data_IF_371610970579
#
_entry.id   IF_371610970579
#
_cell.length_a   1.000
_cell.length_b   1.000
_cell.length_c   1.000
_cell.angle_alpha   90.00
_cell.angle_beta   90.00
_cell.angle_gamma   90.00
#
_symmetry.space_group_name_H-M   'P 1'
#
loop_
_entity.id
_entity.type
_entity.pdbx_description
1 polymer ?
#
# COMPACT_ATOMS: atom_id res chain seq x y z
N UNK A 1 1.50 -6.84 12.20
CA UNK A 1 0.24 -8.28 11.55
C UNK A 1 -0.43 -7.32 10.42
N UNK A 2 -0.96 -7.47 9.64
CA UNK A 2 -1.91 -6.96 8.90
C UNK A 2 -3.61 -6.88 9.96
N UNK A 3 -4.46 -6.27 9.60
CA UNK A 3 -5.77 -6.28 10.24
C UNK A 3 -6.38 -5.55 9.17
N UNK A 4 -7.85 -5.33 9.69
CA UNK A 4 -9.04 -4.06 9.02
C UNK A 4 -8.67 -2.88 9.03
N UNK A 5 -8.49 -2.28 8.11
CA UNK A 5 -8.05 -0.57 7.90
C UNK A 5 -9.03 0.27 8.80
N UNK A 6 -10.36 -0.10 8.43
CA UNK A 6 -11.58 0.88 8.58
C UNK A 6 -11.49 0.95 10.48
N UNK A 7 -11.30 0.11 10.94
CA UNK A 7 -11.34 -0.01 12.79
C UNK A 7 -9.63 0.70 13.11
N UNK A 8 -8.55 0.45 12.47
CA UNK A 8 -7.54 1.44 12.76
C UNK A 8 -6.58 2.12 11.88
N UNK A 9 -7.35 2.82 11.63
CA UNK A 9 -6.81 4.00 10.24
C UNK A 9 -5.54 4.89 10.96
N UNK A 10 -6.16 5.40 12.57
CA UNK A 10 -5.15 6.01 13.75
C UNK A 10 -4.43 5.50 14.05
N UNK A 11 -3.97 4.19 13.91
CA UNK A 11 -3.01 3.27 14.31
C UNK A 11 -2.04 2.28 13.94
N UNK A 12 -2.38 2.71 12.34
CA UNK A 12 -1.87 1.97 11.34
C UNK A 12 -0.39 2.49 10.97
N UNK A 13 0.01 1.44 10.51
CA UNK A 13 1.79 1.49 10.11
C UNK A 13 2.03 1.59 8.55
N UNK A 14 2.45 2.43 8.06
CA UNK A 14 3.21 2.38 7.04
C UNK A 14 4.33 0.91 6.52
N UNK A 15 4.35 0.45 5.38
CA UNK A 15 4.86 -0.31 5.09
C UNK A 15 5.85 0.37 3.92
N UNK A 16 7.40 -0.18 3.54
CA UNK A 16 8.14 0.55 2.24
C UNK A 16 8.91 -1.06 1.85
N UNK A 17 9.43 -0.80 0.52
CA UNK A 17 10.21 -1.77 0.18
C UNK A 17 11.52 -1.35 0.58
N UNK A 18 12.41 -0.55 1.31
CA UNK A 18 13.00 -0.37 2.01
C UNK A 18 13.08 0.50 2.85
N UNK A 19 14.36 0.43 3.78
CA UNK A 19 13.93 1.13 5.47
C UNK A 19 14.50 2.99 4.91
N UNK A 20 13.78 3.88 6.15
CA UNK A 20 14.41 4.68 5.54
C UNK A 20 13.84 5.67 4.50
N UNK A 21 12.57 5.63 3.51
CA UNK A 21 12.59 5.87 2.71
C UNK A 21 12.12 7.30 3.03
N UNK A 22 12.43 8.63 1.90
CA UNK A 22 12.19 9.92 2.08
C UNK A 22 10.68 10.21 1.82
N UNK A 23 10.40 11.02 2.76
CA UNK A 23 8.77 11.04 3.31
C UNK A 23 7.96 9.49 4.15
N UNK A 24 8.43 9.07 4.23
CA UNK A 24 8.25 7.84 5.22
C UNK A 24 9.03 6.99 6.30
N UNK A 25 10.07 7.89 7.36
CA UNK A 25 10.65 7.95 7.95
C UNK A 25 10.14 6.92 8.99
N UNK A 26 9.01 7.09 9.51
CA UNK A 26 8.43 5.74 10.30
C UNK A 26 8.01 4.32 10.15
N UNK A 27 7.79 4.40 8.87
CA UNK A 27 7.74 2.95 7.69
C UNK A 27 8.55 1.99 7.95
N UNK A 28 7.63 0.44 8.14
CA UNK A 28 8.53 -0.07 8.55
C UNK A 28 8.90 -1.05 6.56
N UNK A 29 9.75 -2.28 7.42
CA UNK A 29 9.91 -2.53 5.77
C UNK A 29 8.78 -3.79 5.69
N UNK A 30 8.65 -3.92 4.36
CA UNK A 30 7.75 -5.20 3.90
C UNK A 30 8.63 -6.39 4.09
N UNK A 31 7.95 -7.68 4.92
CA UNK A 31 8.67 -8.50 4.97
C UNK A 31 9.23 -9.58 3.88
N UNK A 32 10.34 -10.16 3.65
CA UNK A 32 11.19 -10.96 2.78
C UNK A 32 10.55 -12.08 2.26
N UNK A 33 10.09 -12.05 0.56
CA UNK A 33 8.81 -12.70 0.11
C UNK A 33 7.70 -12.38 -0.28
N UNK A 34 7.71 -11.23 0.46
CA UNK A 34 6.07 -10.93 0.73
C UNK A 34 5.60 -10.25 -0.86
N UNK A 35 6.48 -9.36 -1.69
CA UNK A 35 6.06 -9.26 -3.04
C UNK A 35 6.77 -10.38 -3.68
N UNK A 36 5.94 -11.11 -4.10
CA UNK A 36 6.45 -12.38 -5.43
C UNK A 36 7.26 -11.93 -6.73
N UNK A 37 6.08 -10.85 -7.03
CA UNK A 37 6.03 -10.42 -8.47
C UNK A 37 5.79 -9.15 -8.44
N UNK A 38 5.85 -7.93 -9.31
CA UNK A 38 5.84 -6.82 -9.85
C UNK A 38 5.92 -6.63 -11.25
N UNK A 39 4.88 -5.77 -12.12
CA UNK A 39 5.00 -5.20 -12.72
C UNK A 39 4.60 -4.14 -13.30
N UNK A 40 4.97 -3.22 -14.42
CA UNK A 40 5.30 -1.42 -14.39
C UNK A 40 4.98 -1.45 -16.06
N UNK A 41 4.06 -0.53 -15.62
CA UNK A 41 3.38 -0.05 -17.01
C UNK A 41 3.41 1.14 -16.72
N UNK A 42 4.17 2.31 -17.61
CA UNK A 42 4.00 3.55 -17.78
C UNK A 42 3.71 4.54 -18.91
N UNK A 43 3.02 5.39 -18.31
CA UNK A 43 2.63 6.44 -19.66
C UNK A 43 3.11 7.78 -19.49
N UNK A 44 4.50 7.84 -20.44
CA UNK A 44 4.82 9.17 -19.73
C UNK A 44 4.15 10.61 -20.23
N UNK A 45 3.12 10.30 -21.34
CA UNK A 45 2.65 11.46 -22.17
C UNK A 45 1.22 11.53 -21.19
N UNK A 46 0.30 10.53 -20.34
CA UNK A 46 -0.86 10.72 -19.41
C UNK A 46 -0.21 11.38 -17.79
N UNK A 47 1.24 10.67 -17.61
CA UNK A 47 1.83 11.13 -16.19
C UNK A 47 1.45 9.87 -15.10
N UNK A 48 1.57 8.80 -15.25
CA UNK A 48 0.84 7.67 -14.74
C UNK A 48 1.85 6.49 -14.92
N UNK A 49 1.79 6.08 -13.56
CA UNK A 49 2.50 4.34 -13.35
C UNK A 49 1.51 3.29 -12.77
N UNK A 50 0.95 2.28 -13.79
CA UNK A 50 0.01 1.24 -13.08
C UNK A 50 1.22 0.29 -12.55
N UNK A 51 1.09 -0.45 -11.20
CA UNK A 51 2.08 -1.32 -10.67
C UNK A 51 1.09 -2.74 -10.61
N UNK A 52 1.27 -3.86 -11.15
CA UNK A 52 0.26 -4.79 -10.77
C UNK A 52 1.52 -6.28 -10.61
N UNK A 53 1.11 -7.23 -9.87
CA UNK A 53 1.69 -7.81 -9.34
C UNK A 53 1.23 -9.21 -7.76
N UNK A 54 2.22 -10.11 -7.93
CA UNK A 54 1.02 -11.17 -6.81
C UNK A 54 1.99 -11.03 -5.69
N UNK A 55 0.98 -11.60 -4.40
CA UNK A 55 1.66 -11.12 -2.92
C UNK A 55 2.03 -12.85 -2.68
N UNK A 56 2.59 -12.55 -1.27
CA UNK A 56 2.38 -13.68 -0.33
C UNK A 56 1.66 -12.86 0.99
N UNK A 57 0.53 -13.33 1.13
CA UNK A 57 -0.40 -12.88 1.79
C UNK A 57 -0.02 -13.39 3.45
N UNK A 58 0.57 -14.84 3.61
CA UNK A 58 0.85 -15.35 4.67
C UNK A 58 2.25 -14.27 5.28
N UNK A 59 3.13 -14.19 4.55
CA UNK A 59 4.20 -13.13 5.10
C UNK A 59 3.72 -11.93 6.06
N UNK A 60 2.81 -11.51 5.55
CA UNK A 60 2.25 -10.28 6.04
C UNK A 60 1.04 -10.69 7.48
N UNK A 61 0.54 -11.74 7.49
CA UNK A 61 -0.23 -12.04 7.56
C UNK A 61 -1.78 -11.67 7.59
N UNK A 62 -2.24 -11.12 6.17
CA UNK A 62 -3.08 -10.88 5.73
C UNK A 62 -4.37 -12.08 5.40
N UNK A 63 -5.60 -11.95 6.25
CA UNK A 63 -6.88 -12.59 5.44
C UNK A 63 -6.73 -13.54 4.42
N UNK A 64 -7.18 -14.15 4.39
CA UNK A 64 -7.45 -14.71 2.60
C UNK A 64 -8.68 -14.10 2.81
N UNK A 65 -9.78 -13.86 3.85
CA UNK A 65 -10.77 -13.05 3.86
C UNK A 65 -11.18 -11.57 3.50
N UNK A 66 -9.72 -11.16 3.06
CA UNK A 66 -9.51 -9.74 3.51
C UNK A 66 -10.04 -8.83 2.57
N UNK A 67 -10.83 -8.23 2.50
CA UNK A 67 -11.91 -6.92 1.47
C UNK A 67 -11.28 -5.92 1.05
N UNK A 68 -9.47 -5.99 1.69
CA UNK A 68 -8.82 -4.49 1.33
C UNK A 68 -9.54 -3.38 2.03
N UNK A 69 -8.57 -2.57 1.76
CA UNK A 69 -9.44 -1.35 2.39
C UNK A 69 -8.12 0.03 1.82
N UNK A 70 -8.88 1.34 1.63
CA UNK A 70 -7.64 2.23 1.60
C UNK A 70 -7.51 2.98 2.68
N UNK A 71 -6.30 3.72 2.96
CA UNK A 71 -6.34 4.60 4.21
C UNK A 71 -6.61 5.89 3.36
N UNK A 72 -7.97 6.57 3.95
CA UNK A 72 -8.26 7.96 3.73
C UNK A 72 -7.94 8.28 5.15
N UNK A 73 -7.10 9.56 4.68
CA UNK A 73 -6.58 10.37 6.13
C UNK A 73 -7.62 10.73 6.60
N UNK A 74 -7.93 10.77 7.33
CA UNK A 74 -8.77 11.45 8.42
C UNK A 74 -8.13 13.43 9.05
N UNK A 75 -8.37 13.71 7.72
CA UNK A 75 -7.82 15.50 7.18
C UNK A 75 -6.26 15.60 7.32
N UNK A 76 -5.69 16.22 5.94
CA UNK A 76 -5.80 17.30 5.54
C UNK A 76 -5.44 17.63 4.00
N UNK A 77 -5.99 18.80 3.24
CA UNK A 77 -6.39 18.53 1.80
C UNK A 77 -5.50 19.07 0.72
N UNK A 78 -4.78 18.07 0.73
CA UNK A 78 -3.50 17.96 -0.15
C UNK A 78 -3.34 17.02 -1.47
N UNK A 79 -3.95 16.37 -0.85
CA UNK A 79 -3.06 14.54 -1.38
C UNK A 79 -4.75 14.20 -2.12
N UNK A 80 -5.05 14.21 -3.60
CA UNK A 80 -6.29 13.49 -4.04
C UNK A 80 -5.75 12.19 -4.59
N UNK A 81 -5.60 11.11 -3.90
CA UNK A 81 -5.29 9.42 -4.12
C UNK A 81 -6.90 9.17 -5.40
N UNK A 82 -6.24 8.87 -6.68
CA UNK A 82 -7.14 9.27 -7.65
C UNK A 82 -8.29 8.00 -8.05
N UNK A 83 -9.24 8.41 -8.20
CA UNK A 83 -10.61 7.90 -8.29
C UNK A 83 -10.37 6.02 -8.79
N UNK A 84 -11.41 5.46 -7.57
CA UNK A 84 -11.69 3.95 -8.11
C UNK A 84 -12.52 3.69 -9.32
N UNK A 85 -11.67 3.22 -10.35
CA UNK A 85 -12.59 2.63 -11.80
C UNK A 85 -13.06 1.54 -11.25
N UNK A 86 -13.88 1.56 -10.27
CA UNK A 86 -15.06 0.39 -10.38
C UNK A 86 -16.44 0.62 -10.68
#
# INVERSE_FOLDING_TARGET
FGGDIALNEDRAVAFCTKPNMVGAPNAQVLPAGFIKTAHFVANTTANWVQVTGRLNRAKYGLSPKDGGGQYDMRAVQWLQVIHSVD
#
